data_IF_574492079364
#
_entry.id   IF_574492079364
#
_cell.length_a   1.000
_cell.length_b   1.000
_cell.length_c   1.000
_cell.angle_alpha   90.00
_cell.angle_beta   90.00
_cell.angle_gamma   90.00
#
_symmetry.space_group_name_H-M   'P 1'
#
loop_
_entity.id
_entity.type
_entity.pdbx_description
1 polymer ?
#
# COMPACT_ATOMS: atom_id res chain seq x y z
N UNK A 1 -15.97 34.58 -13.05
CA UNK A 1 -15.43 34.48 -11.57
C UNK A 1 -14.86 33.81 -11.31
N UNK A 2 -13.06 33.60 -10.83
CA UNK A 2 -12.00 32.76 -10.30
C UNK A 2 -12.46 32.03 -9.43
N UNK A 3 -12.59 30.93 -9.53
CA UNK A 3 -13.10 30.17 -7.97
C UNK A 3 -11.59 30.78 -7.57
N UNK A 4 -11.29 30.73 -6.36
CA UNK A 4 -10.32 31.48 -5.58
C UNK A 4 -9.73 29.76 -5.11
N UNK A 5 -8.73 29.40 -5.23
CA UNK A 5 -7.98 28.38 -5.68
C UNK A 5 -7.44 27.86 -3.97
N UNK A 6 -8.26 26.97 -3.40
CA UNK A 6 -7.49 26.54 -1.98
C UNK A 6 -6.31 26.13 -1.38
N UNK A 7 -5.61 26.42 -0.77
CA UNK A 7 -3.85 25.89 -0.74
C UNK A 7 -4.46 25.04 0.54
N UNK A 8 -3.89 23.67 -0.03
CA UNK A 8 -3.73 22.67 0.93
C UNK A 8 -2.37 22.20 0.92
N UNK A 9 -2.07 22.11 2.24
CA UNK A 9 -0.74 21.36 2.09
C UNK A 9 -0.53 19.97 2.70
N UNK A 10 -0.13 18.79 2.31
CA UNK A 10 -0.17 17.71 2.39
C UNK A 10 0.97 17.34 3.18
N UNK A 11 1.25 16.67 4.60
CA UNK A 11 2.77 16.66 5.24
C UNK A 11 2.73 14.80 4.90
N UNK A 12 3.69 14.24 4.72
CA UNK A 12 4.03 12.72 4.30
C UNK A 12 5.33 12.50 5.65
N UNK A 13 5.78 10.92 5.28
CA UNK A 13 6.99 10.77 6.22
C UNK A 13 8.04 11.42 4.50
N UNK A 14 7.50 10.32 3.58
CA UNK A 14 8.64 10.04 2.03
C UNK A 14 8.20 10.34 1.21
N UNK A 15 9.30 10.86 0.04
CA UNK A 15 8.74 10.46 -1.01
C UNK A 15 8.25 9.05 -1.87
N UNK A 16 7.25 8.74 -1.53
CA UNK A 16 6.88 7.25 -2.20
C UNK A 16 6.46 7.38 -3.63
N UNK A 17 7.44 5.90 -4.25
CA UNK A 17 6.84 6.35 -5.72
C UNK A 17 5.22 5.80 -6.13
N UNK A 18 4.46 4.97 -5.64
CA UNK A 18 3.25 5.16 -5.56
C UNK A 18 2.18 5.77 -5.34
N UNK A 19 2.72 7.25 -4.45
CA UNK A 19 1.76 8.38 -3.94
C UNK A 19 2.30 9.16 -4.88
N UNK A 20 3.07 9.54 -6.18
CA UNK A 20 3.37 10.52 -6.82
C UNK A 20 1.89 10.49 -7.71
N UNK A 21 1.69 9.90 -8.66
CA UNK A 21 0.40 9.80 -9.29
C UNK A 21 -0.78 10.30 -8.59
N UNK A 22 -1.31 9.93 -7.03
CA UNK A 22 -2.33 10.51 -6.21
C UNK A 22 -1.69 12.29 -6.03
N UNK A 23 -0.62 12.05 -5.82
CA UNK A 23 -0.53 13.72 -5.57
C UNK A 23 -0.72 14.73 -6.98
N UNK A 24 0.40 13.82 -8.14
CA UNK A 24 -0.21 14.76 -8.95
C UNK A 24 -1.80 14.90 -9.75
N UNK A 25 -2.37 13.98 -9.07
CA UNK A 25 -4.09 13.77 -9.63
C UNK A 25 -4.34 14.86 -8.67
N UNK A 26 -4.43 14.96 -7.43
CA UNK A 26 -5.50 15.96 -6.25
C UNK A 26 -4.62 17.05 -7.05
N UNK A 27 -3.09 17.43 -7.69
CA UNK A 27 -3.05 19.11 -7.86
C UNK A 27 -3.50 19.44 -9.19
N UNK A 28 -4.18 18.23 -10.11
CA UNK A 28 -4.30 19.07 -11.26
C UNK A 28 -6.16 19.06 -11.11
N UNK A 29 -6.95 19.11 -9.77
CA UNK A 29 -8.15 19.69 -9.18
C UNK A 29 -8.12 20.78 -9.11
N UNK A 30 -9.20 21.46 -9.49
CA UNK A 30 -9.89 22.56 -10.26
C UNK A 30 -9.97 23.07 -8.40
N UNK A 31 -9.54 24.35 -8.79
CA UNK A 31 -10.12 25.01 -6.85
C UNK A 31 -8.61 24.39 -6.05
N UNK A 32 -8.25 23.67 -6.45
CA UNK A 32 -7.01 22.87 -5.33
C UNK A 32 -5.53 23.50 -5.35
N UNK A 33 -5.08 24.37 -4.46
CA UNK A 33 -3.44 24.54 -4.65
C UNK A 33 -2.43 23.52 -3.70
N UNK A 34 -1.99 22.46 -4.52
CA UNK A 34 -1.50 21.57 -3.54
C UNK A 34 -0.31 21.98 -3.65
N UNK A 35 0.33 21.53 -1.93
CA UNK A 35 1.55 21.97 -1.90
C UNK A 35 1.98 20.85 -0.65
N UNK A 36 3.52 19.84 -0.78
CA UNK A 36 3.50 18.73 -0.18
C UNK A 36 4.72 18.82 0.44
N UNK A 37 5.15 18.87 1.50
CA UNK A 37 5.71 18.57 3.01
C UNK A 37 5.97 17.57 3.08
N UNK A 38 7.42 17.12 2.64
CA UNK A 38 7.98 15.46 3.05
C UNK A 38 8.89 15.57 4.31
N UNK A 39 8.87 14.44 4.97
CA UNK A 39 9.52 14.77 6.17
C UNK A 39 11.07 14.49 6.14
N UNK A 40 11.40 13.28 5.25
CA UNK A 40 12.26 13.21 4.61
C UNK A 40 12.34 12.71 3.20
N UNK A 41 13.50 12.53 2.75
CA UNK A 41 13.40 12.44 1.08
C UNK A 41 12.95 11.06 1.00
N UNK A 42 13.87 9.66 1.67
CA UNK A 42 13.46 8.50 1.51
C UNK A 42 13.84 7.88 3.40
N UNK A 43 13.97 6.46 3.30
CA UNK A 43 14.37 6.00 4.24
C UNK A 43 15.05 4.66 3.35
N UNK A 44 16.63 4.56 3.43
CA UNK A 44 17.16 4.06 2.22
C UNK A 44 17.62 2.53 3.42
N UNK A 45 17.16 2.30 4.36
CA UNK A 45 17.34 1.78 5.11
C UNK A 45 16.20 0.51 4.71
N UNK A 46 14.95 0.87 4.48
CA UNK A 46 14.17 0.25 4.88
C UNK A 46 13.51 0.10 3.38
N UNK A 47 14.15 1.00 2.53
CA UNK A 47 13.28 1.19 1.03
C UNK A 47 14.65 1.11 -0.66
N UNK A 48 14.32 0.37 -1.06
CA UNK A 48 15.39 -0.02 -1.99
C UNK A 48 14.33 0.95 -3.38
N UNK A 49 13.51 1.04 -3.38
CA UNK A 49 12.90 1.79 -4.65
C UNK A 49 13.60 2.93 -5.38
N UNK A 50 13.48 3.27 -6.57
CA UNK A 50 13.49 4.53 -7.03
C UNK A 50 12.44 5.84 -6.61
N UNK A 51 13.14 6.96 -6.53
CA UNK A 51 12.47 8.13 -6.29
C UNK A 51 12.35 8.98 -7.84
N UNK A 52 11.18 8.47 -8.21
CA UNK A 52 10.76 9.43 -9.43
C UNK A 52 10.68 11.05 -9.53
N UNK A 53 11.39 11.74 -9.12
CA UNK A 53 11.08 12.77 -9.05
C UNK A 53 11.05 13.47 -10.14
N UNK A 54 11.30 13.28 -11.29
CA UNK A 54 11.23 13.65 -12.53
C UNK A 54 9.53 13.31 -13.44
N UNK A 55 8.79 12.52 -12.45
CA UNK A 55 7.43 12.38 -12.31
C UNK A 55 6.76 13.09 -11.47
N UNK A 56 6.84 14.12 -10.42
CA UNK A 56 6.71 14.80 -9.62
C UNK A 56 5.61 16.05 -10.44
N UNK A 57 4.56 16.54 -10.36
CA UNK A 57 3.85 17.69 -11.00
C UNK A 57 3.20 18.51 -10.01
N UNK A 58 3.22 18.60 -9.40
CA UNK A 58 2.71 19.51 -7.75
C UNK A 58 4.36 19.88 -7.28
N UNK A 59 3.66 21.19 -6.35
CA UNK A 59 4.60 21.74 -5.81
C UNK A 59 5.15 20.96 -4.37
N UNK A 60 6.57 20.84 -4.24
CA UNK A 60 6.98 20.38 -2.60
C UNK A 60 8.17 20.86 -2.14
N UNK A 61 8.56 20.85 -1.16
CA UNK A 61 10.36 20.47 -0.07
C UNK A 61 9.83 19.28 0.39
N UNK A 62 10.85 19.46 1.28
CA UNK A 62 12.20 17.86 1.84
C UNK A 62 12.54 18.47 2.91
N UNK A 63 11.86 18.78 4.23
CA UNK A 63 12.18 19.04 5.18
C UNK A 63 13.62 18.51 5.52
N UNK A 64 14.79 19.52 6.41
CA UNK A 64 15.65 18.54 6.92
C UNK A 64 15.58 18.39 8.42
N UNK A 65 16.12 16.67 8.18
CA UNK A 65 15.71 15.80 8.74
C UNK A 65 16.84 14.88 9.66
N UNK A 66 16.11 14.66 10.72
CA UNK A 66 17.72 13.09 11.31
C UNK A 66 16.44 12.49 11.93
N UNK A 67 17.77 11.16 11.50
CA UNK A 67 16.77 9.56 11.62
C UNK A 67 17.22 9.13 12.94
N UNK A 68 16.83 8.94 14.22
CA UNK A 68 17.60 8.04 14.95
C UNK A 68 16.59 6.37 15.05
N UNK A 69 17.54 5.36 14.87
CA UNK A 69 17.08 4.01 15.43
C UNK A 69 17.38 3.07 16.44
N UNK A 70 17.06 2.83 17.42
CA UNK A 70 17.34 1.98 18.23
C UNK A 70 15.86 0.71 18.30
N UNK A 71 16.61 -0.58 17.52
CA UNK A 71 15.87 -1.68 17.29
C UNK A 71 14.75 -1.50 16.44
N UNK A 72 13.54 -2.16 16.91
CA UNK A 72 12.45 -1.57 15.92
C UNK A 72 11.68 -0.42 15.69
N UNK A 73 12.32 0.29 16.80
CA UNK A 73 12.03 1.81 16.95
C UNK A 73 12.63 2.76 16.29
N UNK A 74 12.04 3.53 15.37
CA UNK A 74 12.32 4.85 14.70
C UNK A 74 12.30 5.91 14.86
N UNK A 75 12.85 7.28 15.45
CA UNK A 75 12.67 8.82 15.47
C UNK A 75 13.06 8.94 14.56
N UNK A 76 12.18 9.89 13.43
CA UNK A 76 12.27 11.21 12.85
C UNK A 76 11.96 12.50 13.23
N UNK A 77 13.16 13.12 13.26
CA UNK A 77 12.92 14.73 13.87
C UNK A 77 12.93 16.03 12.28
N UNK A 78 11.96 17.15 12.42
CA UNK A 78 12.21 17.35 11.38
C UNK A 78 12.46 18.86 12.15
N UNK A 79 13.45 19.71 11.43
CA UNK A 79 13.84 21.06 11.27
C UNK A 79 13.10 22.28 10.53
N UNK A 80 12.74 22.85 10.60
CA UNK A 80 12.01 24.21 9.60
C UNK A 80 10.76 23.76 9.71
N UNK A 81 9.75 22.90 9.92
CA UNK A 81 8.36 22.89 9.97
C UNK A 81 7.31 24.18 9.90
N UNK A 82 7.38 24.42 11.05
CA UNK A 82 6.41 25.39 11.32
C UNK A 82 7.03 27.55 9.94
N UNK A 83 8.58 27.60 10.21
CA UNK A 83 8.71 28.23 8.76
C UNK A 83 7.98 27.92 7.68
N UNK A 84 7.67 26.39 6.90
CA UNK A 84 7.50 25.99 5.88
C UNK A 84 5.99 26.49 6.15
N UNK A 85 5.12 25.87 6.77
CA UNK A 85 3.90 25.94 6.87
C UNK A 85 3.36 27.44 6.81
N UNK A 86 4.29 28.55 7.86
CA UNK A 86 3.95 29.92 7.69
C UNK A 86 4.14 30.20 6.33
N UNK A 87 5.06 30.08 5.62
CA UNK A 87 4.92 30.17 4.26
C UNK A 87 4.00 29.94 3.19
N UNK A 88 3.85 28.16 3.46
CA UNK A 88 2.62 28.28 2.80
C UNK A 88 1.49 28.60 2.52
N UNK A 89 0.98 29.16 4.23
CA UNK A 89 -0.40 29.54 4.38
C UNK A 89 -1.13 28.60 3.97
N UNK A 90 -1.80 27.41 4.47
CA UNK A 90 -2.71 26.75 4.09
C UNK A 90 -4.00 27.03 4.51
N UNK A 91 -5.27 26.62 4.37
CA UNK A 91 -6.35 26.59 4.83
C UNK A 91 -6.69 25.41 5.20
N UNK A 92 -6.22 23.84 4.86
CA UNK A 92 -6.10 23.18 5.40
C UNK A 92 -4.87 22.12 5.08
N UNK A 93 -4.67 21.31 6.03
CA UNK A 93 -3.71 20.37 6.51
C UNK A 93 -3.77 19.09 6.36
N UNK A 94 -3.79 18.18 5.39
CA UNK A 94 -4.00 16.92 5.62
C UNK A 94 -2.33 16.11 6.01
N UNK A 95 -2.47 15.46 6.98
CA UNK A 95 -1.06 14.78 7.39
C UNK A 95 -1.48 13.12 7.42
N UNK A 96 -0.17 12.97 7.23
CA UNK A 96 -0.42 11.16 6.65
C UNK A 96 0.28 10.57 7.78
N UNK A 97 -0.51 10.58 9.28
CA UNK A 97 -0.42 9.58 10.08
C UNK A 97 -0.37 10.26 11.21
N UNK A 98 -0.03 9.54 12.44
CA UNK A 98 0.31 10.65 13.84
C UNK A 98 1.34 9.84 14.98
N UNK A 99 2.61 9.14 14.22
CA UNK A 99 3.67 8.51 14.52
C UNK A 99 5.15 9.00 14.56
N UNK A 100 4.95 10.14 14.14
CA UNK A 100 5.97 11.41 14.42
C UNK A 100 5.62 12.63 15.07
N UNK A 101 6.82 13.31 15.91
CA UNK A 101 6.77 14.43 16.16
C UNK A 101 6.20 15.29 15.09
N UNK A 102 6.51 16.03 13.99
CA UNK A 102 6.23 16.28 13.06
C UNK A 102 5.22 16.27 12.72
N UNK A 103 3.92 15.43 12.91
CA UNK A 103 2.14 15.17 12.95
C UNK A 103 1.65 16.03 14.30
N UNK A 104 2.46 15.78 15.35
CA UNK A 104 1.69 16.44 16.57
C UNK A 104 2.09 18.03 16.62
N UNK A 105 3.08 18.28 15.81
CA UNK A 105 4.01 19.75 15.86
C UNK A 105 2.84 20.95 14.74
N UNK A 106 2.79 19.89 13.93
CA UNK A 106 1.86 20.29 12.61
C UNK A 106 0.10 20.77 12.95
N UNK A 107 -0.68 19.95 13.67
CA UNK A 107 -1.52 20.13 14.66
C UNK A 107 -1.66 21.18 15.54
N UNK A 108 -0.87 21.01 16.35
CA UNK A 108 -0.43 22.24 17.21
C UNK A 108 -0.31 23.62 16.41
N UNK A 109 0.17 23.44 15.24
CA UNK A 109 0.69 25.03 14.60
C UNK A 109 -0.77 25.42 13.83
N UNK A 110 -1.14 24.11 13.53
CA UNK A 110 -2.59 24.25 12.55
C UNK A 110 -4.12 25.00 14.00
N UNK A 111 -4.02 24.13 15.00
CA UNK A 111 -4.90 24.97 16.23
C UNK A 111 -4.64 26.37 16.82
N UNK A 112 -3.38 26.45 16.84
CA UNK A 112 -3.18 28.03 16.95
C UNK A 112 -3.31 28.93 15.60
N UNK A 113 -3.76 28.77 14.44
CA UNK A 113 -3.69 29.79 13.31
C UNK A 113 -5.16 29.45 13.05
N UNK A 114 -5.83 28.54 13.45
CA UNK A 114 -7.16 28.26 12.96
C UNK A 114 -7.57 27.41 11.98
N UNK A 115 -6.49 26.95 11.06
CA UNK A 115 -6.20 25.74 10.35
C UNK A 115 -7.05 24.92 10.38
N UNK A 116 -7.78 24.16 9.52
CA UNK A 116 -8.68 23.07 9.39
C UNK A 116 -7.68 21.61 9.48
N UNK A 117 -7.20 20.58 10.13
CA UNK A 117 -6.51 19.87 10.25
C UNK A 117 -7.26 17.92 10.01
N UNK A 118 -6.82 17.59 9.09
CA UNK A 118 -7.63 16.43 8.32
C UNK A 118 -5.90 15.34 8.81
N UNK A 119 -6.76 14.08 9.33
CA UNK A 119 -5.58 13.47 9.56
C UNK A 119 -5.78 12.18 8.30
N UNK A 120 -4.94 11.91 7.55
CA UNK A 120 -4.80 10.42 6.36
C UNK A 120 -4.04 9.37 7.16
N UNK A 121 -4.99 8.31 7.61
CA UNK A 121 -4.89 7.06 8.42
C UNK A 121 -4.88 5.78 8.11
N UNK A 122 -4.23 4.85 7.67
CA UNK A 122 -4.56 3.37 7.22
C UNK A 122 -4.39 2.73 8.54
N UNK A 123 -4.49 3.28 9.86
CA UNK A 123 -4.74 2.23 10.97
C UNK A 123 -5.86 1.24 10.87
N UNK A 124 -5.82 0.29 11.74
CA UNK A 124 -6.92 -0.54 11.56
C UNK A 124 -6.63 -1.77 13.10
N UNK A 125 -8.16 -2.01 13.19
CA UNK A 125 -7.95 -2.57 14.42
C UNK A 125 -6.94 -4.01 14.70
N UNK A 126 -6.31 -4.52 13.76
CA UNK A 126 -5.50 -5.81 13.92
C UNK A 126 -4.07 -4.87 14.20
N UNK A 127 -4.03 -3.65 14.08
CA UNK A 127 -2.33 -3.16 13.75
C UNK A 127 -2.22 -2.27 15.88
N UNK A 128 -2.42 -3.40 16.58
CA UNK A 128 -2.27 -3.05 17.68
C UNK A 128 -0.67 -3.23 18.27
N UNK A 129 0.13 -2.08 17.99
CA UNK A 129 1.69 -2.43 18.12
C UNK A 129 2.00 -1.84 19.42
N UNK A 130 1.17 -1.56 20.02
CA UNK A 130 1.32 -1.36 21.66
C UNK A 130 0.00 -1.39 22.61
N UNK A 131 -0.05 -2.50 23.94
CA UNK A 131 -0.92 -2.46 24.51
C UNK A 131 -0.36 -1.15 25.72
N UNK A 132 0.33 -0.40 25.60
CA UNK A 132 0.38 0.98 26.89
C UNK A 132 -0.65 1.79 26.67
N UNK A 133 -1.83 1.78 27.95
CA UNK A 133 -2.68 2.54 27.98
C UNK A 133 -2.12 4.28 27.80
N UNK A 134 -0.99 4.59 28.29
CA UNK A 134 -0.59 5.84 27.79
C UNK A 134 -0.78 6.27 26.09
N UNK A 135 0.04 5.24 25.44
CA UNK A 135 -0.10 5.80 24.16
C UNK A 135 -1.36 5.51 23.33
N UNK A 136 -2.27 4.81 23.60
CA UNK A 136 -3.81 4.97 23.48
C UNK A 136 -4.12 5.98 23.98
N UNK A 137 -3.75 6.76 24.88
CA UNK A 137 -4.61 7.50 25.53
C UNK A 137 -4.65 9.10 24.68
N UNK A 138 -2.86 8.99 24.30
CA UNK A 138 -2.28 9.83 23.66
C UNK A 138 -3.18 10.03 21.93
N UNK A 139 -3.01 8.72 21.15
CA UNK A 139 -4.23 8.69 20.14
C UNK A 139 -5.17 8.68 20.11
N UNK A 140 -6.07 8.81 21.10
CA UNK A 140 -7.25 9.30 21.24
C UNK A 140 -7.23 10.90 21.40
N UNK A 141 -6.07 11.36 22.18
CA UNK A 141 -6.40 12.81 21.83
C UNK A 141 -5.79 13.64 21.01
N UNK A 142 -5.21 12.99 20.43
CA UNK A 142 -4.42 13.33 18.56
C UNK A 142 -6.18 13.24 17.46
N UNK A 143 -6.71 12.10 17.74
CA UNK A 143 -7.68 11.88 16.76
C UNK A 143 -9.08 12.86 17.09
N UNK A 144 -9.23 12.84 18.82
CA UNK A 144 -10.43 13.76 18.76
C UNK A 144 -9.89 15.45 18.59
N UNK A 145 -8.62 15.50 18.19
CA UNK A 145 -8.08 17.06 17.79
C UNK A 145 -8.34 17.36 16.24
N UNK A 146 -8.63 16.40 15.53
CA UNK A 146 -8.50 16.22 14.13
C UNK A 146 -10.16 16.56 13.97
N UNK A 147 -10.27 17.44 12.60
CA UNK A 147 -11.29 18.45 12.53
C UNK A 147 -11.82 17.19 10.87
N UNK A 148 -11.43 16.08 10.22
CA UNK A 148 -11.43 15.23 9.37
C UNK A 148 -10.74 14.12 8.96
N UNK A 149 -11.14 13.13 8.45
CA UNK A 149 -10.38 12.02 8.86
C UNK A 149 -10.70 11.39 6.88
N UNK A 150 -8.91 10.84 6.87
CA UNK A 150 -8.78 9.93 5.70
C UNK A 150 -8.77 8.72 6.18
N UNK A 151 -9.17 7.89 4.90
CA UNK A 151 -9.03 6.32 5.33
C UNK A 151 -8.78 5.67 3.98
N UNK A 152 -8.40 4.37 3.51
CA UNK A 152 -8.10 3.79 2.23
C UNK A 152 -9.16 2.97 2.02
N UNK A 153 -10.16 2.75 3.18
CA UNK A 153 -11.47 1.68 3.27
C UNK A 153 -11.69 0.96 3.84
N UNK A 154 -12.41 -0.01 4.25
CA UNK A 154 -13.50 -0.48 5.25
C UNK A 154 -12.95 -0.44 6.16
N UNK A 155 -11.65 -0.91 6.52
CA UNK A 155 -10.79 -1.73 7.86
C UNK A 155 -10.55 -0.59 9.11
N UNK A 156 -10.19 0.59 8.15
CA UNK A 156 -9.55 1.93 8.78
C UNK A 156 -10.58 2.45 8.87
N UNK A 157 -11.85 2.31 8.33
CA UNK A 157 -13.38 3.35 8.76
C UNK A 157 -13.70 2.89 9.91
N UNK A 158 -14.33 1.47 9.72
CA UNK A 158 -14.42 0.51 11.38
C UNK A 158 -13.48 1.16 12.28
N UNK A 159 -12.61 0.85 12.42
CA UNK A 159 -11.33 1.40 13.18
C UNK A 159 -11.95 2.79 13.84
N UNK A 160 -11.80 3.93 12.91
CA UNK A 160 -11.96 4.88 13.76
C UNK A 160 -13.17 5.15 14.42
N UNK A 161 -14.54 4.51 13.35
CA UNK A 161 -15.60 4.41 14.24
C UNK A 161 -15.46 3.71 15.96
N UNK A 162 -14.21 2.56 16.31
CA UNK A 162 -14.49 2.48 17.61
C UNK A 162 -13.83 3.56 18.40
N UNK A 163 -13.18 4.50 18.01
CA UNK A 163 -12.51 5.29 18.26
C UNK A 163 -13.27 6.32 18.39
N UNK A 164 -14.75 6.46 18.15
CA UNK A 164 -15.48 7.15 18.63
C UNK A 164 -15.69 8.63 17.50
N UNK A 165 -15.25 8.45 16.26
CA UNK A 165 -15.61 9.84 15.23
C UNK A 165 -16.56 9.47 14.40
N UNK A 166 -17.54 10.59 14.19
CA UNK A 166 -18.44 10.38 13.57
C UNK A 166 -18.25 10.03 12.11
N UNK A 167 -18.92 9.45 11.55
CA UNK A 167 -19.23 8.90 10.45
C UNK A 167 -19.03 10.25 9.30
N UNK A 168 -20.01 11.51 9.46
CA UNK A 168 -19.40 12.53 8.60
C UNK A 168 -18.46 13.16 8.47
N UNK A 169 -17.76 12.69 9.40
CA UNK A 169 -15.85 13.24 9.07
C UNK A 169 -14.92 12.84 8.82
N UNK A 170 -15.56 11.27 8.17
CA UNK A 170 -14.81 9.70 7.61
C UNK A 170 -14.88 10.10 6.30
N UNK A 171 -13.83 10.32 5.58
CA UNK A 171 -13.41 10.27 3.80
C UNK A 171 -12.52 9.36 3.64
N UNK A 172 -13.51 8.57 2.53
CA UNK A 172 -12.70 7.29 1.85
C UNK A 172 -11.69 7.62 0.74
N UNK A 173 -10.61 7.72 0.92
CA UNK A 173 -9.21 8.08 -0.34
C UNK A 173 -8.90 6.69 -0.50
N UNK A 174 -9.40 5.90 -1.59
CA UNK A 174 -9.02 4.52 -1.90
C UNK A 174 -7.73 4.41 -1.89
N UNK A 175 -6.22 4.01 -1.47
CA UNK A 175 -4.99 3.25 -1.83
C UNK A 175 -5.02 2.82 -3.09
N UNK A 176 -4.37 3.82 -3.80
CA UNK A 176 -3.63 3.58 -5.56
C UNK A 176 -2.39 3.31 -6.10
N UNK A 177 -2.29 2.67 -7.27
CA UNK A 177 -1.36 3.02 -7.62
C UNK A 177 -1.85 3.40 -9.08
N UNK A 178 -0.69 3.43 -10.04
CA UNK A 178 -0.67 3.73 -11.54
C UNK A 178 -1.24 3.05 -12.58
N UNK A 179 -2.73 2.74 -12.43
CA UNK A 179 -3.37 1.17 -13.04
C UNK A 179 -3.17 1.49 -14.33
N UNK A 180 -2.89 2.59 -14.95
CA UNK A 180 -2.67 2.80 -16.39
C UNK A 180 -0.75 2.47 -16.61
N UNK A 181 0.07 2.79 -16.14
CA UNK A 181 1.34 2.15 -16.19
C UNK A 181 1.68 0.55 -15.94
N UNK A 182 1.22 0.23 -14.79
CA UNK A 182 1.04 -1.20 -14.60
C UNK A 182 0.34 -2.26 -15.57
N UNK A 183 -0.97 -1.43 -16.18
CA UNK A 183 -1.61 -2.66 -17.34
C UNK A 183 -0.56 -2.41 -18.67
N UNK A 184 0.17 -1.04 -19.18
CA UNK A 184 0.83 -0.76 -20.23
C UNK A 184 2.32 -2.22 -19.88
N UNK A 185 2.82 -1.69 -18.91
CA UNK A 185 3.97 -2.79 -18.93
C UNK A 185 3.42 -4.26 -18.37
N UNK A 186 2.50 -5.00 -18.11
CA UNK A 186 2.27 -5.76 -18.05
C UNK A 186 1.72 -6.74 -19.93
N UNK A 187 1.07 -5.37 -20.59
CA UNK A 187 1.51 -6.33 -21.88
C UNK A 187 2.73 -6.05 -22.66
N UNK A 188 3.22 -4.93 -22.28
CA UNK A 188 4.96 -4.95 -22.75
C UNK A 188 5.28 -6.25 -22.64
N UNK A 189 5.84 -7.15 -21.33
CA UNK A 189 6.04 -7.50 -20.61
C UNK A 189 5.07 -9.23 -21.50
N UNK A 190 4.07 -9.28 -21.58
CA UNK A 190 3.29 -10.34 -22.45
C UNK A 190 3.93 -10.46 -23.90
N UNK A 191 4.28 -9.32 -24.53
CA UNK A 191 4.70 -9.41 -25.89
C UNK A 191 6.26 -10.05 -26.08
N UNK A 192 6.60 -10.35 -24.88
CA UNK A 192 8.23 -10.64 -24.85
C UNK A 192 9.02 -11.35 -23.66
N UNK A 193 7.64 -12.77 -23.79
CA UNK A 193 7.52 -13.00 -22.23
C UNK A 193 8.82 -14.79 -22.06
N UNK A 194 9.84 -14.70 -22.98
CA UNK A 194 10.49 -15.51 -22.71
C UNK A 194 11.99 -15.00 -22.17
N UNK A 195 12.19 -13.16 -22.98
CA UNK A 195 13.39 -12.74 -22.67
C UNK A 195 13.00 -12.19 -21.25
N UNK A 196 12.27 -11.96 -20.75
CA UNK A 196 11.61 -11.18 -19.15
C UNK A 196 11.65 -12.75 -18.49
N UNK A 197 11.33 -13.78 -18.59
CA UNK A 197 11.30 -14.93 -17.97
C UNK A 197 12.87 -15.66 -17.45
N UNK A 198 14.07 -15.19 -18.72
CA UNK A 198 15.49 -15.70 -19.20
C UNK A 198 16.12 -14.59 -17.66
N UNK A 199 15.69 -13.00 -18.12
CA UNK A 199 16.32 -11.75 -17.03
C UNK A 199 16.18 -12.04 -15.17
N UNK A 200 15.25 -13.14 -15.01
CA UNK A 200 14.77 -13.43 -13.63
C UNK A 200 14.96 -14.78 -13.20
N UNK A 201 15.00 -15.81 -14.33
CA UNK A 201 15.29 -17.44 -14.18
C UNK A 201 13.80 -18.24 -13.69
N UNK A 202 12.92 -17.58 -14.35
CA UNK A 202 11.27 -18.01 -14.00
C UNK A 202 11.22 -18.95 -14.97
N UNK A 203 10.14 -19.94 -13.34
CA UNK A 203 8.95 -20.86 -14.30
C UNK A 203 8.24 -20.84 -15.29
N UNK A 204 8.07 -21.43 -16.30
CA UNK A 204 6.79 -21.39 -17.35
C UNK A 204 5.82 -20.63 -16.54
N UNK A 205 5.38 -21.44 -15.96
CA UNK A 205 4.18 -20.99 -14.91
C UNK A 205 4.69 -21.08 -13.50
N UNK A 206 4.18 -20.29 -12.62
CA UNK A 206 4.04 -19.90 -11.33
C UNK A 206 3.25 -18.83 -10.43
N UNK A 207 3.71 -19.25 -9.25
CA UNK A 207 2.91 -18.57 -8.57
C UNK A 207 3.49 -17.26 -7.92
N UNK A 208 3.24 -16.20 -7.43
CA UNK A 208 4.25 -14.94 -7.17
C UNK A 208 3.23 -14.61 -6.12
N UNK A 209 4.37 -14.54 -4.78
CA UNK A 209 4.77 -13.34 -3.83
C UNK A 209 5.50 -11.95 -3.85
N UNK A 210 5.07 -11.15 -3.52
CA UNK A 210 5.51 -9.83 -3.64
C UNK A 210 5.88 -9.27 -2.45
N UNK A 211 7.28 -8.58 -1.74
CA UNK A 211 6.82 -8.22 -0.48
C UNK A 211 8.43 -8.30 0.36
N UNK A 212 8.33 -7.34 1.49
CA UNK A 212 9.84 -8.65 2.09
C UNK A 212 9.47 -9.66 2.67
N UNK A 213 10.72 -10.39 2.44
CA UNK A 213 10.76 -11.79 2.98
C UNK A 213 11.28 -11.87 4.43
N UNK A 214 10.20 -11.63 5.03
CA UNK A 214 10.15 -11.64 6.79
C UNK A 214 8.70 -12.54 7.27
N UNK A 215 9.01 -13.10 8.54
CA UNK A 215 7.70 -14.01 8.86
C UNK A 215 6.45 -13.35 8.72
N UNK A 216 6.31 -12.17 9.21
CA UNK A 216 4.90 -11.42 9.67
C UNK A 216 4.11 -11.46 8.12
N UNK A 217 4.87 -11.38 6.92
CA UNK A 217 4.54 -11.65 5.50
C UNK A 217 3.68 -12.78 4.98
N UNK A 218 3.75 -14.09 5.91
CA UNK A 218 3.54 -15.40 5.75
C UNK A 218 4.43 -16.36 4.96
N UNK A 219 5.17 -15.90 4.34
CA UNK A 219 6.26 -16.56 3.44
C UNK A 219 6.93 -17.94 3.19
N UNK A 220 6.74 -18.16 5.22
CA UNK A 220 7.02 -19.83 5.36
C UNK A 220 5.25 -20.44 4.87
N UNK A 221 4.04 -19.78 5.57
CA UNK A 221 3.03 -20.61 5.70
C UNK A 221 2.63 -20.93 3.93
N UNK A 222 3.34 -19.54 3.18
CA UNK A 222 3.07 -20.24 1.61
C UNK A 222 4.01 -21.24 1.31
N UNK A 223 5.00 -21.21 1.56
CA UNK A 223 6.25 -22.41 1.28
C UNK A 223 5.44 -23.70 1.96
N UNK A 224 5.15 -23.32 2.64
CA UNK A 224 4.20 -25.02 3.27
C UNK A 224 3.04 -25.20 2.70
N UNK A 225 2.11 -24.55 2.41
CA UNK A 225 1.34 -24.28 1.62
C UNK A 225 1.27 -25.06 -0.40
N UNK A 226 2.70 -24.40 -0.72
CA UNK A 226 3.26 -25.23 -1.79
C UNK A 226 3.79 -26.36 -1.78
N UNK A 227 4.08 -26.59 -0.58
CA UNK A 227 4.70 -28.37 0.03
C UNK A 227 3.56 -29.12 -0.51
N UNK A 228 2.64 -28.69 -0.11
CA UNK A 228 0.77 -29.61 0.22
C UNK A 228 0.45 -29.69 -1.37
N UNK A 229 0.94 -29.38 -2.04
CA UNK A 229 0.63 -29.46 -3.58
C UNK A 229 1.04 -30.91 -4.28
N UNK A 230 0.01 -31.00 -5.11
CA UNK A 230 0.62 -32.55 -5.67
C UNK A 230 1.77 -32.67 -6.00
N UNK A 231 3.01 -33.83 -6.31
CA UNK A 231 4.56 -33.78 -6.82
C UNK A 231 3.75 -33.29 -8.30
N UNK A 232 3.06 -33.94 -9.02
CA UNK A 232 2.81 -33.38 -10.55
C UNK A 232 3.03 -31.82 -10.69
N UNK A 233 1.80 -31.17 -9.78
CA UNK A 233 1.45 -29.68 -9.97
C UNK A 233 3.05 -29.00 -9.55
N UNK A 234 3.51 -29.13 -8.97
CA UNK A 234 4.50 -28.65 -8.10
C UNK A 234 5.83 -28.35 -9.43
N UNK A 235 6.01 -29.70 -10.31
CA UNK A 235 6.78 -30.17 -11.42
C UNK A 235 6.37 -29.27 -12.56
N UNK A 236 5.16 -28.49 -12.84
CA UNK A 236 4.29 -27.73 -13.83
C UNK A 236 4.48 -26.35 -13.50
N UNK A 237 4.40 -26.03 -12.39
CA UNK A 237 4.05 -24.70 -11.69
C UNK A 237 4.98 -24.63 -10.27
N UNK A 238 5.76 -23.60 -10.76
CA UNK A 238 6.52 -22.82 -9.55
C UNK A 238 6.47 -22.07 -8.53
N UNK A 239 7.17 -21.54 -7.86
CA UNK A 239 6.55 -20.78 -6.85
C UNK A 239 7.65 -19.66 -6.32
N UNK A 240 7.62 -18.44 -7.22
CA UNK A 240 8.51 -17.06 -6.87
C UNK A 240 7.95 -16.40 -5.71
N UNK A 241 9.14 -15.95 -5.22
CA UNK A 241 9.11 -14.70 -4.11
C UNK A 241 10.33 -14.17 -4.27
N UNK A 242 9.54 -12.72 -4.81
CA UNK A 242 9.97 -11.59 -5.93
C UNK A 242 10.12 -10.59 -4.25
N UNK A 243 11.08 -10.45 -4.16
CA UNK A 243 11.83 -9.44 -2.77
C UNK A 243 13.12 -9.57 -2.07
N UNK A 244 13.29 -9.14 -1.03
CA UNK A 244 14.46 -9.21 0.05
C UNK A 244 13.85 -9.20 1.17
N UNK A 245 14.65 -9.43 2.04
CA UNK A 245 14.45 -9.89 3.64
C UNK A 245 15.31 -11.12 4.33
N UNK A 246 14.94 -10.67 5.82
CA UNK A 246 16.04 -11.80 6.62
C UNK A 246 15.54 -13.30 6.80
N UNK A 247 14.50 -13.34 6.08
CA UNK A 247 14.47 -15.15 5.79
C UNK A 247 14.80 -15.42 4.46
N UNK A 248 15.49 -14.75 3.80
CA UNK A 248 15.31 -15.07 2.69
C UNK A 248 16.22 -16.71 2.58
N UNK A 249 17.55 -16.32 3.22
CA UNK A 249 18.25 -17.63 3.68
C UNK A 249 17.65 -18.79 3.66
N UNK A 250 17.26 -18.82 4.98
CA UNK A 250 16.06 -19.91 5.34
C UNK A 250 15.07 -20.29 4.36
N UNK A 251 14.18 -19.38 3.49
CA UNK A 251 12.85 -20.05 2.79
C UNK A 251 14.02 -20.50 1.86
N UNK A 252 15.03 -20.37 1.00
CA UNK A 252 15.75 -20.69 0.12
C UNK A 252 16.67 -22.02 0.64
N UNK A 253 16.66 -22.25 1.76
CA UNK A 253 17.28 -23.62 2.28
C UNK A 253 16.04 -24.61 2.58
N UNK A 254 14.70 -24.01 2.95
CA UNK A 254 13.48 -24.89 3.33
C UNK A 254 12.82 -25.69 1.44
N UNK A 255 12.73 -24.85 0.89
CA UNK A 255 12.55 -24.72 -0.80
C UNK A 255 13.05 -25.56 -1.58
N UNK A 256 14.52 -25.93 -0.93
CA UNK A 256 15.63 -26.86 -1.63
C UNK A 256 15.56 -28.61 -1.41
N UNK A 257 14.00 -28.53 -0.24
CA UNK A 257 13.96 -30.13 0.31
C UNK A 257 12.58 -29.88 -0.28
N UNK A 258 11.66 -29.43 -0.59
CA UNK A 258 10.35 -29.65 -1.01
C UNK A 258 10.93 -30.11 -2.43
N UNK A 259 11.13 -29.16 -3.14
CA UNK A 259 11.36 -29.57 -4.93
C UNK A 259 12.72 -28.38 -5.27
N UNK A 260 13.69 -29.24 -5.67
CA UNK A 260 14.64 -28.35 -6.28
C UNK A 260 14.43 -27.89 -7.69
N UNK A 261 14.78 -26.46 -7.28
CA UNK A 261 14.12 -25.83 -8.77
C UNK A 261 13.41 -25.07 -9.43
N UNK A 262 12.38 -25.86 -8.28
CA UNK A 262 10.81 -24.99 -8.54
C UNK A 262 10.73 -23.67 -7.27
N UNK A 263 11.34 -23.25 -6.68
CA UNK A 263 11.17 -22.01 -5.62
C UNK A 263 12.60 -21.24 -6.38
N UNK A 264 12.32 -20.00 -6.71
CA UNK A 264 12.99 -18.97 -7.54
C UNK A 264 12.93 -17.64 -6.31
N UNK A 265 13.83 -16.79 -6.17
CA UNK A 265 14.60 -15.89 -5.68
C UNK A 265 14.42 -14.81 -6.63
N UNK A 266 14.55 -13.83 -7.50
CA UNK A 266 14.63 -12.88 -8.07
C UNK A 266 15.39 -11.89 -7.42
N UNK A 267 14.56 -11.47 -6.16
CA UNK A 267 15.44 -10.56 -5.26
C UNK A 267 14.43 -9.42 -5.47
N UNK A 268 15.26 -8.61 -5.21
CA UNK A 268 14.01 -6.63 -5.36
C UNK A 268 13.84 -6.76 -6.89
N UNK A 269 12.78 -6.15 -6.82
CA UNK A 269 12.49 -5.71 -8.49
C UNK A 269 11.83 -4.30 -8.08
N UNK A 270 12.13 -3.55 -8.97
CA UNK A 270 11.29 -1.95 -8.99
C UNK A 270 10.44 -2.16 -9.87
N UNK A 271 9.24 -1.21 -10.01
CA UNK A 271 7.90 -1.11 -10.71
C UNK A 271 7.77 -1.70 -12.18
N UNK A 272 8.42 -1.41 -13.13
CA UNK A 272 8.90 -1.73 -14.56
C UNK A 272 8.88 -3.28 -14.33
N UNK A 273 10.04 -3.76 -13.82
CA UNK A 273 9.88 -5.41 -13.59
C UNK A 273 9.01 -6.24 -12.70
N UNK A 274 8.48 -5.56 -11.44
CA UNK A 274 7.35 -6.23 -10.86
C UNK A 274 6.04 -6.34 -12.24
N UNK A 275 5.51 -5.47 -12.66
CA UNK A 275 4.69 -5.57 -13.77
C UNK A 275 4.74 -6.77 -14.91
N UNK A 276 5.90 -7.19 -15.51
CA UNK A 276 6.15 -7.61 -16.07
C UNK A 276 6.04 -9.46 -15.10
N UNK A 277 6.61 -9.27 -13.66
CA UNK A 277 6.13 -10.72 -12.75
C UNK A 277 4.62 -10.46 -12.40
N UNK A 278 3.94 -9.99 -12.40
CA UNK A 278 2.65 -10.19 -12.33
C UNK A 278 1.93 -10.19 -13.48
N UNK A 279 2.49 -10.09 -14.49
CA UNK A 279 1.80 -10.24 -15.99
C UNK A 279 1.88 -11.33 -16.20
N UNK A 280 3.02 -12.20 -16.30
CA UNK A 280 3.62 -13.46 -16.31
C UNK A 280 3.16 -14.51 -15.31
N UNK A 281 2.21 -14.10 -14.22
CA UNK A 281 2.37 -15.12 -12.98
C UNK A 281 0.46 -16.17 -13.06
N UNK A 282 0.78 -16.76 -12.10
CA UNK A 282 -0.97 -17.45 -12.27
C UNK A 282 -1.94 -16.58 -11.57
N UNK A 283 -1.12 -16.35 -10.39
CA UNK A 283 -1.88 -15.71 -9.36
C UNK A 283 -0.77 -14.65 -8.46
N UNK A 284 -1.06 -13.73 -7.80
CA UNK A 284 -0.50 -13.30 -6.43
C UNK A 284 -1.20 -14.03 -5.56
N UNK A 285 -0.27 -14.20 -4.01
CA UNK A 285 -0.71 -14.72 -3.04
C UNK A 285 0.13 -13.96 -1.93
N UNK A 286 -0.91 -13.41 -1.37
CA UNK A 286 -0.37 -12.13 -0.15
C UNK A 286 -1.10 -12.30 0.96
N UNK A 287 -0.02 -13.56 1.74
CA UNK A 287 -0.57 -14.74 3.11
C UNK A 287 -0.53 -13.98 4.26
N UNK A 288 -0.18 -12.40 4.43
CA UNK A 288 0.20 -12.02 5.22
C UNK A 288 -0.09 -11.90 7.03
N UNK A 289 0.20 -11.76 8.14
CA UNK A 289 -0.29 -11.76 8.93
C UNK A 289 -0.60 -10.55 9.72
N UNK A 290 -0.56 -9.46 9.25
CA UNK A 290 -0.27 -8.26 9.23
C UNK A 290 0.17 -7.36 8.32
N UNK A 291 -0.64 -6.39 7.54
CA UNK A 291 -0.47 -5.41 6.86
C UNK A 291 -1.60 -4.36 6.96
N UNK A 292 -1.15 -3.35 6.60
CA UNK A 292 -2.15 -2.15 6.65
C UNK A 292 -3.03 -1.91 5.46
N UNK A 293 -2.18 -2.48 4.66
CA UNK A 293 -3.33 -2.21 3.14
C UNK A 293 -2.65 -3.47 2.38
N UNK A 294 -1.61 -3.50 1.25
CA UNK A 294 -0.83 -4.69 1.06
C UNK A 294 -1.29 -3.86 -0.50
N UNK A 295 -0.47 -2.62 -0.88
CA UNK A 295 -0.57 -1.85 -2.06
C UNK A 295 0.16 -2.72 -3.53
N UNK A 296 0.82 -3.76 -3.41
CA UNK A 296 1.04 -5.26 -4.36
C UNK A 296 -0.21 -6.22 -4.89
N UNK A 297 -1.44 -6.16 -3.70
CA UNK A 297 -2.94 -6.50 -4.47
C UNK A 297 -3.03 -5.38 -5.56
N UNK A 298 -3.28 -3.93 -5.69
CA UNK A 298 -3.80 -3.42 -6.23
C UNK A 298 -2.72 -3.02 -7.41
N UNK A 299 -1.50 -3.71 -7.67
CA UNK A 299 -0.52 -3.64 -8.66
C UNK A 299 -1.12 -4.70 -9.61
N UNK A 300 -1.06 -5.94 -8.61
CA UNK A 300 -1.46 -7.48 -9.18
C UNK A 300 -2.77 -7.46 -10.06
N UNK A 301 -3.78 -6.41 -9.78
CA UNK A 301 -5.39 -6.40 -9.88
C UNK A 301 -5.07 -5.76 -11.19
N UNK A 302 -3.91 -4.40 -11.47
CA UNK A 302 -3.40 -3.37 -12.45
C UNK A 302 -3.36 -4.32 -13.54
N UNK A 303 -2.59 -5.55 -13.60
CA UNK A 303 -2.09 -6.32 -14.46
C UNK A 303 -2.94 -7.42 -14.95
N UNK A 304 -3.85 -7.35 -14.09
CA UNK A 304 -4.83 -8.39 -13.94
C UNK A 304 -5.25 -9.29 -13.97
N UNK A 305 -4.30 -9.75 -12.58
CA UNK A 305 -4.02 -10.92 -11.79
C UNK A 305 -5.13 -11.59 -11.34
N UNK A 306 -5.30 -12.39 -10.68
CA UNK A 306 -6.42 -13.01 -10.02
C UNK A 306 -5.75 -13.26 -8.37
N UNK A 307 -6.32 -13.21 -7.35
CA UNK A 307 -5.38 -13.06 -6.06
C UNK A 307 -5.96 -13.75 -5.04
N UNK A 308 -4.79 -14.26 -3.90
CA UNK A 308 -5.44 -15.27 -2.86
C UNK A 308 -4.85 -14.27 -1.74
N UNK A 309 -5.66 -13.57 -0.92
CA UNK A 309 -4.85 -12.69 0.08
C UNK A 309 -5.48 -13.27 1.39
N UNK A 310 -5.06 -12.99 2.12
CA UNK A 310 -4.83 -12.67 3.77
C UNK A 310 -6.13 -12.45 4.41
N UNK A 311 -7.16 -12.81 5.03
CA UNK A 311 -8.38 -11.78 5.67
C UNK A 311 -7.70 -10.69 6.68
N UNK A 312 -6.60 -10.67 6.91
CA UNK A 312 -6.06 -9.64 7.51
C UNK A 312 -5.34 -8.79 7.22
N UNK A 313 -5.37 -8.89 5.86
CA UNK A 313 -4.62 -7.71 4.91
C UNK A 313 -5.30 -6.54 4.74
N UNK A 314 -5.26 -5.20 5.01
CA UNK A 314 -6.09 -4.01 5.21
C UNK A 314 -6.94 -3.92 3.84
N UNK A 315 -6.40 -4.60 2.31
CA UNK A 315 -7.29 -4.06 1.24
C UNK A 315 -8.49 -5.57 1.37
N UNK A 316 -8.12 -6.76 2.11
CA UNK A 316 -8.59 -7.68 1.98
C UNK A 316 -10.44 -7.46 1.49
N UNK A 317 -11.26 -6.92 2.20
CA UNK A 317 -12.93 -6.54 1.98
C UNK A 317 -13.08 -5.58 0.93
N UNK A 318 -11.83 -4.72 0.54
CA UNK A 318 -12.14 -4.01 -0.52
C UNK A 318 -12.06 -4.40 -1.92
N UNK A 319 -10.94 -5.31 -2.07
CA UNK A 319 -10.16 -5.63 -2.84
C UNK A 319 -10.54 -7.33 -3.64
N UNK A 320 -10.80 -7.73 -2.94
CA UNK A 320 -10.47 -9.14 -3.25
C UNK A 320 -12.35 -9.64 -2.72
N UNK A 321 -13.08 -10.50 -3.35
CA UNK A 321 -14.28 -10.93 -3.06
C UNK A 321 -14.26 -12.46 -3.05
N UNK A 322 -14.62 -13.19 -2.70
CA UNK A 322 -14.65 -14.24 -2.46
C UNK A 322 -15.11 -15.44 -3.60
N UNK A 323 -14.35 -16.43 -4.08
CA UNK A 323 -14.86 -16.72 -5.67
C UNK A 323 -15.34 -15.55 -6.76
N UNK A 324 -14.65 -14.33 -6.75
CA UNK A 324 -15.08 -13.68 -7.88
C UNK A 324 -14.42 -13.28 -8.30
N UNK A 325 -13.22 -12.49 -7.96
CA UNK A 325 -11.79 -11.99 -8.71
C UNK A 325 -10.84 -12.78 -7.68
N UNK A 326 -10.65 -13.61 -6.50
CA UNK A 326 -9.96 -13.91 -5.48
C UNK A 326 -10.35 -15.02 -4.88
N UNK A 327 -9.65 -15.45 -4.05
CA UNK A 327 -10.11 -16.08 -2.36
C UNK A 327 -9.34 -15.77 -1.42
N UNK A 328 -10.55 -14.92 -0.20
CA UNK A 328 -10.27 -14.69 1.05
C UNK A 328 -9.31 -15.53 2.00
N UNK A 329 -8.32 -16.45 2.35
CA UNK A 329 -7.72 -17.20 3.14
C UNK A 329 -7.48 -16.79 4.52
N UNK A 330 -7.82 -17.41 5.78
CA UNK A 330 -7.40 -16.53 7.20
C UNK A 330 -5.78 -16.75 6.86
N UNK A 331 -5.25 -16.16 7.85
CA UNK A 331 -3.73 -16.17 8.27
C UNK A 331 -3.31 -17.41 8.98
N UNK A 332 -1.89 -17.92 8.46
CA UNK A 332 -1.56 -19.22 9.33
C UNK A 332 -2.31 -20.79 8.76
N UNK A 333 -3.08 -20.30 7.79
CA UNK A 333 -3.75 -21.78 7.54
C UNK A 333 -3.42 -21.92 5.72
N UNK A 334 -1.98 -22.88 6.16
CA UNK A 334 -1.38 -23.60 4.64
C UNK A 334 -2.82 -24.37 3.95
N UNK A 335 -3.33 -25.17 4.84
CA UNK A 335 -4.58 -25.78 4.33
C UNK A 335 -5.00 -25.06 3.02
N UNK A 336 -6.03 -24.37 3.89
CA UNK A 336 -6.80 -23.27 3.04
C UNK A 336 -6.08 -22.56 1.62
N UNK A 337 -4.73 -22.09 2.21
CA UNK A 337 -4.47 -21.50 1.15
C UNK A 337 -3.79 -22.72 0.08
N UNK A 338 -3.50 -23.74 0.36
CA UNK A 338 -2.76 -25.14 -1.13
C UNK A 338 -4.19 -25.50 -1.49
N UNK A 339 -5.46 -25.12 -0.97
CA UNK A 339 -7.00 -25.69 -1.87
C UNK A 339 -7.15 -24.40 -2.95
N UNK A 340 -6.41 -23.31 -1.78
CA UNK A 340 -6.89 -21.92 -2.99
C UNK A 340 -6.04 -22.05 -4.50
N UNK A 341 -4.67 -22.29 -3.66
CA UNK A 341 -4.17 -22.26 -5.12
C UNK A 341 -4.21 -23.17 -5.85
N UNK A 342 -4.38 -24.67 -5.79
CA UNK A 342 -4.67 -25.70 -6.35
C UNK A 342 -5.93 -25.26 -7.09
N UNK A 343 -6.73 -24.51 -6.62
CA UNK A 343 -8.33 -24.15 -7.41
C UNK A 343 -8.36 -23.34 -8.62
N UNK A 344 -7.28 -22.42 -8.75
CA UNK A 344 -6.96 -21.15 -9.43
C UNK A 344 -5.81 -22.26 -10.45
N UNK A 345 -4.61 -22.47 -10.08
CA UNK A 345 -3.79 -23.44 -10.80
C UNK A 345 -4.32 -24.16 -12.00
N UNK A 346 -5.13 -25.31 -11.75
CA UNK A 346 -5.95 -26.82 -12.21
C UNK A 346 -6.78 -25.54 -13.17
N UNK A 347 -7.43 -24.24 -13.35
CA UNK A 347 -8.53 -23.94 -13.77
C UNK A 347 -8.34 -22.99 -14.91
N UNK A 348 -7.94 -22.99 -15.80
CA UNK A 348 -7.51 -21.79 -16.73
C UNK A 348 -8.53 -20.34 -16.85
N UNK A 349 -9.99 -21.37 -17.00
CA UNK A 349 -11.31 -20.55 -17.21
C UNK A 349 -11.41 -19.73 -16.03
N UNK A 350 -11.55 -20.06 -14.86
CA UNK A 350 -11.76 -19.66 -13.71
C UNK A 350 -10.77 -18.24 -13.66
N UNK A 351 -9.50 -18.82 -13.80
CA UNK A 351 -7.83 -17.68 -13.68
C UNK A 351 -8.75 -16.53 -14.47
N UNK A 352 -9.04 -17.06 -15.77
CA UNK A 352 -9.30 -15.89 -17.15
C UNK A 352 -10.78 -14.78 -16.29
N UNK A 353 -11.48 -15.81 -15.54
CA UNK A 353 -12.57 -15.01 -15.05
C UNK A 353 -12.48 -13.63 -14.38
N UNK A 354 -11.57 -14.15 -13.55
CA UNK A 354 -11.27 -13.65 -12.08
C UNK A 354 -10.25 -12.85 -12.57
N UNK A 355 -9.21 -12.73 -13.75
CA UNK A 355 -8.17 -12.40 -14.50
C UNK A 355 -9.45 -10.72 -14.98
N UNK A 356 -10.43 -10.87 -15.62
CA UNK A 356 -11.06 -9.84 -15.85
C UNK A 356 -11.81 -8.97 -14.51
N UNK A 357 -12.09 -9.82 -13.72
CA UNK A 357 -12.88 -9.00 -12.58
C UNK A 357 -12.09 -8.64 -11.63
N UNK A 358 -10.95 -8.60 -11.73
CA UNK A 358 -9.67 -7.90 -11.21
C UNK A 358 -9.39 -6.66 -11.80
N UNK A 359 -9.47 -6.76 -13.10
CA UNK A 359 -9.54 -5.44 -13.53
C UNK A 359 -10.25 -4.38 -13.66
N UNK A 360 -11.72 -5.26 -13.37
CA UNK A 360 -13.28 -4.28 -13.10
C UNK A 360 -12.79 -3.58 -11.97
N UNK A 361 -12.71 -4.83 -11.20
CA UNK A 361 -12.72 -3.81 -9.59
C UNK A 361 -11.72 -3.00 -9.79
N UNK A 362 -10.93 -2.80 -9.79
CA UNK A 362 -9.67 -1.87 -9.83
C UNK A 362 -9.58 -0.96 -10.46
N UNK A 363 -10.05 -0.65 -11.08
CA UNK A 363 -10.53 0.74 -11.88
C UNK A 363 -11.14 1.41 -10.63
N UNK A 364 -11.78 1.12 -10.05
CA UNK A 364 -12.50 2.12 -8.56
C UNK A 364 -11.41 2.55 -7.67
N UNK A 365 -10.19 2.36 -7.64
CA UNK A 365 -9.01 2.42 -7.22
C UNK A 365 -7.68 2.85 -8.04
N UNK A 366 -8.52 4.25 -8.99
CA UNK A 366 -7.31 4.81 -9.43
C UNK A 366 -6.79 5.86 -8.80
N UNK A 367 -5.75 6.76 -9.17
CA UNK A 367 -5.01 8.14 -8.51
C UNK A 367 -5.93 8.77 -7.95
N UNK A 368 -7.39 8.94 -8.84
CA UNK A 368 -8.18 10.20 -9.15
C UNK A 368 -9.09 9.79 -8.28
N UNK A 369 -9.73 8.74 -8.00
CA UNK A 369 -10.23 8.03 -6.67
C UNK A 369 -9.74 8.40 -5.53
N UNK A 370 -8.55 8.39 -5.27
CA UNK A 370 -7.83 8.52 -4.09
C UNK A 370 -8.10 10.29 -3.66
N UNK A 371 -7.36 11.13 -4.87
CA UNK A 371 -7.42 12.16 -4.59
C UNK A 371 -8.75 13.12 -4.65
N UNK A 372 -10.02 12.91 -5.32
CA UNK A 372 -11.06 12.86 -4.62
C UNK A 372 -11.57 13.02 -3.23
N UNK A 373 -11.50 11.58 -2.80
CA UNK A 373 -11.67 11.53 -1.01
C UNK A 373 -10.64 12.89 -0.64
N UNK A 374 -9.19 12.75 -0.75
CA UNK A 374 -8.34 13.56 -0.25
C UNK A 374 -9.24 15.20 -0.46
N UNK A 375 -9.59 15.63 -1.49
CA UNK A 375 -10.02 16.68 -2.35
C UNK A 375 -11.37 17.21 -1.33
N UNK A 376 -12.10 15.72 -1.23
CA UNK A 376 -13.38 15.98 -0.15
C UNK A 376 -13.32 16.28 1.18
N UNK A 377 -12.41 15.49 1.95
CA UNK A 377 -12.20 15.80 3.05
C UNK A 377 -11.51 16.87 3.72
N UNK A 378 -10.26 18.18 2.51
CA UNK A 378 -10.00 19.42 2.74
C UNK A 378 -11.22 20.27 2.56
N UNK A 379 -12.15 20.01 1.35
CA UNK A 379 -13.24 20.88 1.50
C UNK A 379 -14.03 20.55 2.68
N UNK A 380 -14.80 19.57 3.22
CA UNK A 380 -15.69 19.61 4.31
C UNK A 380 -15.18 20.12 5.54
N UNK A 381 -13.70 20.08 5.54
CA UNK A 381 -13.18 20.49 6.85
C UNK A 381 -12.75 21.76 6.48
N UNK A 382 -12.98 22.59 5.41
CA UNK A 382 -12.93 24.04 5.52
C UNK A 382 -14.14 24.62 5.68
N UNK A 383 -15.31 24.34 5.41
CA UNK A 383 -16.74 24.65 5.68
C UNK A 383 -17.78 24.22 6.38
N UNK A 384 -16.94 23.52 7.37
CA UNK A 384 -18.05 23.08 8.69
C UNK A 384 -18.03 24.22 9.51
N UNK A 385 -18.70 24.99 10.20
CA UNK A 385 -18.80 25.82 11.23
C UNK A 385 -18.64 25.00 12.39
N UNK A 386 -18.42 25.75 13.53
CA UNK A 386 -18.27 24.63 14.95
C UNK A 386 -19.81 24.22 15.23
#
# INVERSE_FOLDING_TARGET
MSKMSRRLVLITEIIAPYRIPVFNALARRDGMDLHVIFLAETDKALRQWHIYTDEIRFSYEVLPSWRWRAGKHSLLVNRGLWPALDVACPQAIVCGGYNYPASWRSLWWARRRNVRFVLWTESNQRDQRSGHAVVERLKRHFVKSCNAFVVPGKSSFAYLRTLGVSEQVIFTAPNAVDNTFFATQAENAKCHPAAFREKFGLPRRFILFVGRLIPEKGVFDLLDAYAKLESGLRSEVGLVFAGDGVSREELAQQAKRINPGTVCFPGFAQREDLAGLYALAETLVLPTHSDTWGLVVNEAMACGLPIIVSSVAGCSSDLVEEGWNGYVVPPRDSEKLSVAINSLVRRPELKQQMSARSLERIRNYAPEACADGLAAAAISASTGAR
#
